data_IF_225566523619
#
_entry.id   IF_225566523619
#
_cell.length_a   1.000
_cell.length_b   1.000
_cell.length_c   1.000
_cell.angle_alpha   90.00
_cell.angle_beta   90.00
_cell.angle_gamma   90.00
#
_symmetry.space_group_name_H-M   'P 1'
#
loop_
_entity.id
_entity.type
_entity.pdbx_description
1 polymer ?
#
# COMPACT_ATOMS: atom_id res chain seq x y z
N UNK A 1 -4.91 13.64 15.54
CA UNK A 1 -3.81 14.01 14.62
C UNK A 1 -3.35 12.93 13.73
N UNK A 2 -3.66 13.13 12.34
CA UNK A 2 -3.64 11.73 11.45
C UNK A 2 -3.16 12.88 10.15
N UNK A 3 -1.87 12.62 9.64
CA UNK A 3 -1.25 12.89 8.60
C UNK A 3 -1.08 14.41 8.81
N UNK A 4 -0.31 14.91 10.07
CA UNK A 4 0.88 16.07 9.92
C UNK A 4 1.80 16.11 9.34
N UNK A 5 2.19 14.97 8.83
CA UNK A 5 3.56 14.86 8.02
C UNK A 5 3.21 15.12 6.51
N UNK A 6 2.14 14.81 6.20
CA UNK A 6 1.58 15.12 4.65
C UNK A 6 1.70 16.73 4.23
N UNK A 7 1.05 17.33 5.51
CA UNK A 7 0.88 18.65 5.30
C UNK A 7 2.72 19.44 5.32
N UNK A 8 3.62 19.06 6.38
CA UNK A 8 5.04 19.08 6.55
C UNK A 8 5.53 18.77 5.43
N UNK A 9 5.67 18.19 4.89
CA UNK A 9 6.54 17.66 3.60
C UNK A 9 6.14 18.68 2.31
N UNK A 10 4.65 19.14 2.43
CA UNK A 10 4.36 20.12 1.17
C UNK A 10 4.85 21.43 1.46
N UNK A 11 4.67 21.88 2.95
CA UNK A 11 5.50 23.06 3.49
C UNK A 11 6.63 23.48 3.10
N UNK A 12 7.86 22.24 3.92
CA UNK A 12 9.15 22.36 3.29
C UNK A 12 9.52 22.19 1.49
N UNK A 13 8.72 21.58 1.43
CA UNK A 13 8.53 21.24 -0.62
C UNK A 13 8.25 22.61 -0.97
N UNK A 14 7.78 23.26 -0.54
CA UNK A 14 7.32 25.06 -0.99
C UNK A 14 8.22 26.01 -0.86
N UNK A 15 8.91 25.74 0.55
CA UNK A 15 10.13 26.17 0.73
C UNK A 15 11.24 25.86 0.14
N UNK A 16 11.28 24.80 -0.08
CA UNK A 16 12.62 24.44 -1.04
C UNK A 16 12.65 25.22 -2.29
N UNK A 17 11.32 25.27 -2.94
CA UNK A 17 11.06 26.09 -4.25
C UNK A 17 10.80 27.07 -4.52
N UNK A 18 11.06 27.78 -3.50
CA UNK A 18 10.66 29.32 -3.16
C UNK A 18 9.45 29.59 -3.52
N UNK A 19 8.31 28.73 -3.30
CA UNK A 19 6.89 29.19 -3.98
C UNK A 19 5.89 29.37 -2.38
N UNK A 20 5.10 30.25 -2.39
CA UNK A 20 4.10 30.47 -1.63
C UNK A 20 2.75 29.00 -1.05
N UNK A 21 2.43 28.82 -0.25
CA UNK A 21 1.64 27.78 0.22
C UNK A 21 0.56 27.53 -0.03
N UNK A 22 -0.27 28.60 -0.96
CA UNK A 22 -0.92 28.78 -1.84
C UNK A 22 -1.05 28.04 -2.85
N UNK A 23 -0.18 28.10 -3.80
CA UNK A 23 0.90 27.99 -5.54
C UNK A 23 0.44 26.07 -4.92
N UNK A 24 1.44 25.85 -3.36
CA UNK A 24 2.33 24.55 -3.16
C UNK A 24 0.68 23.40 -3.01
N UNK A 25 -0.19 24.24 -2.21
CA UNK A 25 -1.54 23.53 -2.16
C UNK A 25 -2.23 23.25 -3.48
N UNK A 26 -2.06 24.17 -4.40
CA UNK A 26 -2.79 23.97 -5.55
C UNK A 26 -2.16 23.10 -6.47
N UNK A 27 -1.26 23.03 -6.74
CA UNK A 27 -0.02 22.14 -7.03
C UNK A 27 -0.03 20.66 -6.90
N UNK A 28 -0.53 20.40 -5.28
CA UNK A 28 -0.80 19.15 -5.20
C UNK A 28 -2.48 18.80 -5.44
N UNK A 29 -3.50 20.09 -5.59
CA UNK A 29 -4.39 19.56 -6.57
C UNK A 29 -5.58 19.90 -4.80
N UNK A 30 -4.93 20.59 -4.29
CA UNK A 30 -6.10 20.93 -2.66
C UNK A 30 -6.77 22.77 -2.77
N UNK A 31 -7.59 22.86 -2.86
CA UNK A 31 -8.28 23.85 -2.03
C UNK A 31 -7.23 24.62 -1.00
N UNK A 32 -6.39 25.42 -1.18
CA UNK A 32 -5.59 25.92 0.23
C UNK A 32 -6.35 25.96 1.55
N UNK A 33 -7.51 26.36 1.34
CA UNK A 33 -8.51 26.93 2.51
C UNK A 33 -8.95 25.55 3.25
N UNK A 34 -9.38 24.86 2.41
CA UNK A 34 -9.53 23.76 2.78
C UNK A 34 -7.83 22.48 3.32
N UNK A 35 -7.27 22.82 2.54
CA UNK A 35 -5.88 22.34 2.79
C UNK A 35 -5.12 22.69 4.57
N UNK A 36 -5.61 24.16 4.37
CA UNK A 36 -5.41 24.54 5.63
C UNK A 36 -6.52 24.08 6.81
N UNK A 37 -7.52 24.18 6.30
CA UNK A 37 -8.10 23.55 7.67
C UNK A 37 -7.97 21.99 8.21
N UNK A 38 -7.81 21.38 7.47
CA UNK A 38 -7.26 20.19 7.40
C UNK A 38 -6.28 19.67 8.46
N UNK A 39 -5.32 20.60 8.84
CA UNK A 39 -4.27 20.68 9.28
C UNK A 39 -3.77 21.97 10.94
N UNK A 40 -4.46 23.00 10.42
CA UNK A 40 -5.03 24.31 11.45
C UNK A 40 -6.41 24.35 11.71
N UNK A 41 -6.91 23.84 13.31
CA UNK A 41 -8.23 23.93 13.62
C UNK A 41 -8.24 25.35 14.33
N UNK A 42 -9.08 25.95 13.61
CA UNK A 42 -9.53 27.16 14.65
C UNK A 42 -10.40 26.95 15.86
N UNK A 43 -10.16 27.77 16.63
CA UNK A 43 -10.34 27.52 18.06
C UNK A 43 -11.91 27.33 18.13
N UNK A 44 -12.28 26.11 18.04
CA UNK A 44 -13.68 25.42 18.96
C UNK A 44 -14.13 25.04 17.29
N UNK A 45 -13.39 25.05 16.33
CA UNK A 45 -13.99 23.92 15.19
C UNK A 45 -13.04 22.34 14.96
N UNK A 46 -13.76 21.70 14.82
CA UNK A 46 -13.86 20.37 14.21
C UNK A 46 -12.65 20.30 13.05
N UNK A 47 -11.38 20.05 12.96
CA UNK A 47 -10.43 20.05 11.81
C UNK A 47 -10.90 18.90 10.60
N UNK A 48 -10.98 19.31 9.41
CA UNK A 48 -11.31 18.27 8.11
C UNK A 48 -10.79 17.14 8.40
N UNK A 49 -11.24 16.15 8.17
CA UNK A 49 -10.65 15.05 7.84
C UNK A 49 -9.99 14.75 6.36
N UNK A 50 -8.18 15.16 6.53
CA UNK A 50 -7.64 14.98 5.27
C UNK A 50 -8.67 14.03 4.14
N UNK A 51 -8.86 12.93 4.78
CA UNK A 51 -9.03 11.77 3.86
C UNK A 51 -10.31 11.64 3.20
N UNK A 52 -11.42 12.76 3.78
CA UNK A 52 -12.21 13.34 2.90
C UNK A 52 -11.82 14.20 1.72
N UNK A 53 -10.52 14.66 2.07
CA UNK A 53 -10.33 15.38 0.52
C UNK A 53 -9.08 14.56 -0.09
N UNK A 54 -8.16 13.43 0.19
CA UNK A 54 -6.87 12.90 -0.55
C UNK A 54 -7.67 11.89 -1.52
N UNK A 55 -8.16 12.43 -2.62
CA UNK A 55 -8.47 11.39 -3.20
C UNK A 55 -7.27 11.25 -4.42
N UNK A 56 -7.84 10.32 -5.45
CA UNK A 56 -6.56 9.57 -6.62
C UNK A 56 -5.92 10.80 -7.29
N UNK A 57 -6.42 12.27 -7.66
CA UNK A 57 -6.22 12.67 -8.06
C UNK A 57 -5.12 13.51 -7.04
N UNK A 58 -5.42 13.77 -5.98
CA UNK A 58 -4.53 14.65 -5.36
C UNK A 58 -3.42 13.97 -4.97
N UNK A 59 -3.35 12.44 -4.43
CA UNK A 59 -2.24 11.59 -3.79
C UNK A 59 -1.29 11.78 -5.17
N UNK A 60 -1.97 11.46 -6.62
CA UNK A 60 -0.63 11.55 -7.57
C UNK A 60 -0.08 13.13 -7.95
N UNK A 61 -0.65 14.11 -7.88
CA UNK A 61 -0.28 15.40 -7.99
C UNK A 61 0.64 15.72 -6.55
N UNK A 62 -0.04 15.44 -5.55
CA UNK A 62 1.14 15.48 -4.33
C UNK A 62 2.45 14.91 -4.58
N UNK A 63 2.55 13.33 -4.79
CA UNK A 63 3.83 12.79 -5.42
C UNK A 63 4.65 13.28 -6.30
N UNK A 64 3.84 14.17 -6.92
CA UNK A 64 4.56 14.91 -8.56
C UNK A 64 5.58 16.02 -7.88
N UNK A 65 4.60 16.65 -6.92
CA UNK A 65 5.01 17.68 -6.18
C UNK A 65 5.82 17.60 -5.44
N UNK A 66 5.71 16.16 -4.79
CA UNK A 66 7.62 16.13 -3.48
C UNK A 66 8.06 15.09 -4.09
N UNK A 67 7.93 14.93 -5.26
CA UNK A 67 8.72 13.99 -6.46
C UNK A 67 9.29 12.87 -5.57
N UNK A 68 7.91 12.03 -5.50
CA UNK A 68 8.31 10.70 -4.47
C UNK A 68 7.36 9.89 -5.23
N UNK A 69 7.54 8.55 -5.12
CA UNK A 69 6.27 7.33 -5.25
C UNK A 69 4.93 7.66 -4.63
N UNK A 70 3.71 7.54 -5.30
CA UNK A 70 2.71 7.37 -4.45
C UNK A 70 2.30 6.57 -3.26
N UNK A 71 3.15 5.68 -2.76
CA UNK A 71 3.31 5.13 -1.80
C UNK A 71 3.63 5.42 -1.08
N UNK A 72 4.46 6.69 -1.10
CA UNK A 72 5.48 7.45 0.42
C UNK A 72 3.36 8.51 0.28
N UNK A 73 3.19 8.98 -0.23
CA UNK A 73 1.57 9.94 0.27
C UNK A 73 0.65 8.77 1.42
N UNK A 74 0.80 7.70 1.54
CA UNK A 74 -0.08 7.03 1.94
C UNK A 74 0.73 6.60 3.70
N UNK A 75 2.09 6.54 3.53
CA UNK A 75 2.52 6.91 4.74
C UNK A 75 3.07 8.31 5.54
N UNK A 76 3.02 9.17 4.52
CA UNK A 76 2.79 10.61 4.93
C UNK A 76 1.26 11.15 5.35
N UNK A 77 0.26 10.57 5.00
CA UNK A 77 -0.78 10.43 5.43
C UNK A 77 -1.42 9.54 6.78
N UNK A 78 -0.80 8.91 7.00
CA UNK A 78 -0.42 7.75 8.00
C UNK A 78 -1.32 6.59 7.68
N UNK A 79 -1.81 6.77 6.13
CA UNK A 79 -3.32 5.43 6.17
C UNK A 79 -2.06 4.28 6.23
N UNK A 80 -1.18 3.91 5.91
CA UNK A 80 -0.40 2.83 5.93
C UNK A 80 0.51 2.64 7.29
N UNK A 81 1.02 1.67 7.95
CA UNK A 81 1.58 2.04 9.07
C UNK A 81 2.40 0.69 8.68
N UNK A 82 3.23 1.12 9.60
CA UNK A 82 4.71 0.01 9.78
C UNK A 82 3.75 -1.29 9.64
N UNK A 83 2.71 -2.01 10.45
CA UNK A 83 2.37 -3.18 10.93
C UNK A 83 1.91 -3.61 9.17
N UNK A 84 1.47 -2.76 8.45
CA UNK A 84 1.07 -2.63 7.09
C UNK A 84 2.17 -3.11 6.18
N UNK A 85 3.36 -2.35 6.31
CA UNK A 85 4.62 -2.70 6.03
C UNK A 85 5.11 -4.01 6.10
N UNK A 86 5.12 -4.58 7.39
CA UNK A 86 5.27 -5.90 7.64
C UNK A 86 4.78 -7.35 7.01
N UNK A 87 3.40 -6.74 7.31
CA UNK A 87 2.91 -7.95 5.96
C UNK A 87 2.97 -7.72 5.06
N UNK A 88 3.37 -6.38 4.00
CA UNK A 88 3.66 -6.60 2.54
C UNK A 88 4.99 -7.25 2.56
N UNK A 89 6.16 -6.85 3.83
CA UNK A 89 7.57 -7.14 3.95
C UNK A 89 7.42 -8.65 4.33
N UNK A 90 6.41 -8.99 5.61
CA UNK A 90 6.36 -10.92 5.89
C UNK A 90 5.87 -11.72 4.60
N UNK A 91 4.88 -11.23 3.98
CA UNK A 91 4.53 -11.72 2.69
C UNK A 91 5.55 -11.60 1.51
N UNK A 92 6.33 -10.37 1.41
CA UNK A 92 7.84 -10.73 0.91
C UNK A 92 8.89 -11.49 1.33
N UNK A 93 8.74 -11.98 2.81
CA UNK A 93 9.93 -12.36 3.34
C UNK A 93 9.53 -13.48 4.75
N UNK A 94 9.17 -14.29 4.33
CA UNK A 94 8.95 -15.68 4.88
C UNK A 94 10.10 -16.63 5.04
N UNK A 95 10.65 -16.66 5.23
CA UNK A 95 12.08 -17.70 5.24
C UNK A 95 11.59 -19.28 6.10
N UNK A 96 10.43 -19.06 6.87
CA UNK A 96 9.13 -20.11 7.33
C UNK A 96 8.52 -20.73 6.60
N UNK A 97 8.59 -20.56 5.54
CA UNK A 97 7.70 -21.18 4.07
C UNK A 97 9.11 -21.01 3.41
N UNK A 98 10.18 -21.96 4.08
CA UNK A 98 11.59 -22.29 2.95
C UNK A 98 10.14 -23.17 2.23
N UNK A 99 10.52 -22.97 1.05
CA UNK A 99 10.45 -24.37 -0.08
C UNK A 99 10.87 -25.88 0.81
N UNK A 100 10.84 -26.57 1.18
CA UNK A 100 11.28 -27.79 1.22
C UNK A 100 12.30 -28.27 -0.07
N UNK A 101 13.48 -28.17 0.45
CA UNK A 101 14.41 -28.44 -0.87
C UNK A 101 14.50 -29.53 -1.32
N UNK A 102 13.96 -30.46 -1.05
CA UNK A 102 13.79 -31.85 -1.35
C UNK A 102 12.18 -32.04 -2.30
N UNK A 103 11.05 -31.10 -2.08
CA UNK A 103 10.18 -30.87 -3.13
C UNK A 103 10.55 -30.04 -4.56
N UNK A 104 11.53 -28.76 -4.19
CA UNK A 104 12.26 -28.29 -5.11
C UNK A 104 13.29 -28.77 -6.17
N UNK A 105 14.04 -29.93 -5.73
CA UNK A 105 14.73 -30.82 -6.49
C UNK A 105 13.63 -31.91 -6.92
N UNK A 106 13.12 -31.98 -6.76
CA UNK A 106 11.67 -33.05 -6.91
C UNK A 106 10.98 -32.24 -8.13
N UNK A 107 10.83 -31.31 -8.21
CA UNK A 107 10.36 -29.97 -8.93
C UNK A 107 11.17 -30.29 -10.42
N UNK A 108 12.33 -29.59 -10.09
CA UNK A 108 13.81 -29.51 -11.21
C UNK A 108 13.96 -30.84 -11.64
N UNK A 109 14.13 -31.51 -10.98
CA UNK A 109 13.94 -33.21 -11.28
C UNK A 109 12.81 -33.38 -12.46
N UNK A 110 11.49 -32.96 -12.50
CA UNK A 110 10.27 -33.04 -13.32
C UNK A 110 10.45 -32.45 -14.21
N UNK A 111 10.96 -31.36 -14.08
CA UNK A 111 11.37 -30.31 -15.08
C UNK A 111 12.58 -30.56 -16.19
N UNK A 112 13.71 -31.57 -15.63
CA UNK A 112 14.84 -31.65 -15.99
C UNK A 112 14.41 -32.78 -17.29
N UNK A 113 13.48 -32.98 -17.93
CA UNK A 113 12.73 -33.90 -19.41
C UNK A 113 13.32 -32.58 -20.36
N UNK A 114 13.76 -31.63 -20.30
CA UNK A 114 14.57 -30.94 -21.53
C UNK A 114 15.46 -29.77 -20.91
N UNK A 115 16.63 -30.40 -21.24
CA UNK A 115 17.91 -29.34 -21.69
C UNK A 115 18.16 -28.15 -20.56
N UNK A 116 18.10 -28.43 -19.98
CA UNK A 116 19.00 -27.21 -18.72
C UNK A 116 20.36 -27.73 -18.02
N UNK A 117 21.62 -26.91 -18.38
CA UNK A 117 22.71 -27.81 -17.23
C UNK A 117 22.68 -27.19 -16.34
N UNK A 118 22.21 -28.58 -15.32
CA UNK A 118 22.36 -28.81 -14.02
C UNK A 118 23.33 -27.56 -13.16
N UNK A 119 24.49 -27.92 -14.04
CA UNK A 119 25.95 -27.12 -13.00
C UNK A 119 25.95 -25.59 -12.58
N UNK A 120 25.23 -24.95 -13.85
CA UNK A 120 24.91 -23.65 -14.22
C UNK A 120 23.87 -23.13 -12.85
N UNK A 121 23.13 -23.90 -12.92
CA UNK A 121 21.84 -23.50 -11.35
C UNK A 121 22.72 -23.73 -10.53
N UNK A 122 23.10 -24.53 -10.10
CA UNK A 122 23.94 -24.89 -8.77
C UNK A 122 25.13 -23.26 -8.55
N UNK A 123 25.85 -22.86 -9.49
CA UNK A 123 26.83 -21.84 -9.43
C UNK A 123 26.50 -20.60 -8.95
N UNK A 124 25.02 -20.36 -9.57
CA UNK A 124 24.11 -19.71 -9.42
C UNK A 124 23.86 -19.07 -7.93
N UNK A 125 23.42 -19.83 -7.39
CA UNK A 125 23.01 -20.69 -6.09
C UNK A 125 24.13 -20.04 -5.27
N UNK A 126 25.40 -20.48 -5.37
CA UNK A 126 26.43 -20.51 -4.45
C UNK A 126 27.22 -18.73 -4.74
N UNK A 127 26.79 -18.30 -5.90
CA UNK A 127 27.27 -16.87 -5.90
C UNK A 127 25.95 -15.87 -5.42
N UNK A 128 24.69 -16.61 -5.15
CA UNK A 128 23.81 -15.37 -4.69
C UNK A 128 24.13 -15.58 -3.19
N UNK A 129 24.76 -16.15 -2.48
CA UNK A 129 24.82 -16.47 -1.17
C UNK A 129 26.08 -16.10 -0.48
N UNK A 130 26.90 -15.36 -1.45
CA UNK A 130 28.12 -14.97 -1.38
C UNK A 130 28.51 -13.03 -1.59
N UNK A 131 27.49 -12.30 -2.30
CA UNK A 131 27.80 -11.12 -3.00
C UNK A 131 27.22 -9.51 -2.36
N UNK A 132 27.48 -8.94 -3.06
CA UNK A 132 27.24 -7.13 -2.92
C UNK A 132 26.10 -6.64 -3.24
N UNK A 133 26.16 -5.29 -3.30
CA UNK A 133 24.98 -4.53 -4.03
C UNK A 133 24.08 -5.02 -4.75
N UNK A 134 24.10 -6.41 -5.88
CA UNK A 134 23.39 -7.09 -6.44
C UNK A 134 22.53 -7.98 -6.00
N UNK A 135 22.80 -8.41 -4.85
CA UNK A 135 22.04 -8.84 -3.74
C UNK A 135 20.75 -7.99 -3.85
N UNK A 136 20.73 -6.64 -2.90
CA UNK A 136 19.66 -5.98 -2.98
C UNK A 136 18.94 -5.73 -4.54
N UNK A 137 19.35 -5.72 -5.37
CA UNK A 137 18.84 -5.71 -6.64
C UNK A 137 17.61 -7.11 -7.14
N UNK A 138 18.30 -8.11 -6.57
CA UNK A 138 17.81 -9.41 -6.47
C UNK A 138 16.77 -10.03 -5.67
N UNK A 139 16.83 -9.03 -4.56
CA UNK A 139 15.90 -8.61 -3.49
C UNK A 139 14.59 -7.69 -4.18
N UNK A 140 14.77 -6.51 -4.76
CA UNK A 140 14.04 -5.75 -5.32
C UNK A 140 13.22 -6.33 -6.60
N UNK A 141 14.08 -7.40 -7.64
CA UNK A 141 13.11 -8.06 -8.46
C UNK A 141 12.14 -8.89 -7.96
N UNK A 142 12.70 -9.52 -7.35
CA UNK A 142 11.90 -10.77 -6.61
C UNK A 142 10.83 -10.04 -5.49
N UNK A 143 10.74 -9.08 -5.40
CA UNK A 143 9.78 -7.70 -4.78
C UNK A 143 8.92 -7.36 -6.11
N UNK A 144 9.35 -7.23 -7.38
CA UNK A 144 8.58 -6.67 -8.19
C UNK A 144 8.06 -7.82 -8.95
N UNK A 145 8.71 -8.93 -8.31
CA UNK A 145 7.68 -10.23 -9.08
C UNK A 145 6.94 -10.91 -8.14
N UNK A 146 6.84 -10.75 -6.61
CA UNK A 146 5.85 -11.02 -6.03
C UNK A 146 4.68 -9.79 -6.07
N UNK A 147 5.25 -8.35 -5.75
CA UNK A 147 3.84 -7.50 -6.56
C UNK A 147 3.07 -7.91 -7.74
N UNK A 148 4.16 -8.33 -8.89
CA UNK A 148 3.45 -9.09 -10.19
C UNK A 148 2.97 -10.56 -9.42
N UNK A 149 3.15 -11.20 -8.64
CA UNK A 149 2.13 -12.43 -8.11
C UNK A 149 0.78 -11.76 -7.10
N UNK A 150 1.27 -10.89 -6.41
CA UNK A 150 -0.03 -10.22 -5.36
C UNK A 150 -0.71 -9.25 -7.42
N UNK A 151 -0.58 -8.83 -8.02
CA UNK A 151 -1.19 -8.56 -8.81
C UNK A 151 -1.60 -10.07 -10.32
N UNK A 152 -1.05 -10.94 -10.04
CA UNK A 152 -1.46 -11.94 -10.43
C UNK A 152 -2.60 -13.06 -9.69
N UNK A 153 -2.64 -12.67 -8.02
CA UNK A 153 -3.18 -13.05 -7.14
C UNK A 153 -4.75 -12.81 -7.27
N UNK A 154 -5.57 -12.01 -8.06
CA UNK A 154 -6.80 -11.29 -8.48
C UNK A 154 -7.06 -11.05 -7.46
N UNK A 155 -6.36 -10.24 -6.21
CA UNK A 155 -6.84 -8.82 -5.41
C UNK A 155 -7.06 -7.80 -5.78
N UNK A 156 -6.07 -7.11 -6.81
CA UNK A 156 -6.30 -6.01 -7.24
C UNK A 156 -7.44 -5.30 -8.23
N UNK A 157 -8.55 -4.58 -7.77
CA UNK A 157 -9.69 -4.29 -8.31
C UNK A 157 -10.85 -4.93 -8.63
N UNK A 158 -10.29 -6.41 -7.39
CA UNK A 158 -11.61 -7.31 -6.95
C UNK A 158 -12.05 -7.43 -5.54
N UNK A 159 -13.12 -6.29 -5.40
CA UNK A 159 -13.73 -6.07 -3.93
C UNK A 159 -14.04 -7.40 -3.44
N UNK A 160 -14.46 -7.98 -4.09
CA UNK A 160 -15.61 -9.62 -4.04
C UNK A 160 -14.64 -10.41 -2.87
N UNK A 161 -13.13 -10.15 -3.20
CA UNK A 161 -12.40 -11.25 -2.91
C UNK A 161 -12.24 -11.05 -0.81
N UNK A 162 -12.10 -9.57 -1.17
CA UNK A 162 -12.46 -9.05 0.15
C UNK A 162 -13.71 -9.46 1.16
N UNK A 163 -14.32 -9.11 0.40
CA UNK A 163 -15.65 -8.84 0.94
C UNK A 163 -16.05 -10.35 0.92
N UNK A 164 -15.88 -11.40 0.28
CA UNK A 164 -16.20 -12.97 0.62
C UNK A 164 -15.64 -13.47 2.03
N UNK A 165 -14.34 -13.16 1.77
CA UNK A 165 -13.15 -13.43 3.51
C UNK A 165 -14.19 -12.58 4.61
N UNK A 166 -14.13 -11.44 4.52
CA UNK A 166 -15.48 -10.55 5.74
C UNK A 166 -16.31 -11.25 5.88
N UNK A 167 -17.12 -11.93 4.90
CA UNK A 167 -18.81 -12.87 5.20
C UNK A 167 -17.96 -14.09 5.76
N UNK A 168 -16.82 -15.15 5.59
CA UNK A 168 -16.34 -15.95 5.83
C UNK A 168 -15.76 -15.80 7.27
N UNK A 169 -14.87 -14.95 7.28
CA UNK A 169 -14.47 -14.40 8.97
C UNK A 169 -15.58 -14.01 9.80
N UNK A 170 -16.66 -13.72 9.54
CA UNK A 170 -18.01 -13.49 10.45
C UNK A 170 -18.78 -14.69 10.83
N UNK A 171 -18.32 -15.93 9.78
CA UNK A 171 -19.06 -17.27 10.27
C UNK A 171 -20.65 -16.70 9.61
N UNK A 172 -20.90 -15.92 8.64
CA UNK A 172 -21.90 -15.33 8.16
C UNK A 172 -22.44 -16.20 6.79
N UNK A 173 -24.21 -16.03 6.23
CA UNK A 173 -24.28 -16.58 5.45
C UNK A 173 -24.37 -15.52 4.18
N UNK A 174 -24.42 -13.91 4.39
CA UNK A 174 -24.28 -12.77 3.90
C UNK A 174 -23.59 -11.70 3.95
N UNK A 175 -23.29 -11.08 3.38
CA UNK A 175 -22.75 -9.77 3.40
C UNK A 175 -23.72 -8.71 4.37
N UNK A 176 -25.06 -8.90 4.38
CA UNK A 176 -25.81 -8.03 5.36
C UNK A 176 -25.66 -8.59 6.57
N UNK A 177 -25.92 -9.62 6.80
CA UNK A 177 -25.63 -10.57 8.14
C UNK A 177 -24.29 -10.10 8.75
N UNK A 178 -23.38 -10.00 8.07
CA UNK A 178 -21.60 -10.06 8.57
C UNK A 178 -21.58 -8.22 8.84
N UNK A 179 -22.35 -7.28 8.32
CA UNK A 179 -22.47 -6.06 8.70
C UNK A 179 -23.38 -5.94 9.74
N UNK A 180 -24.32 -6.68 9.77
CA UNK A 180 -24.87 -6.29 11.19
C UNK A 180 -24.31 -7.23 12.48
N UNK A 181 -23.70 -8.05 12.27
CA UNK A 181 -22.66 -8.61 13.09
C UNK A 181 -21.93 -7.73 13.97
N UNK A 182 -20.79 -6.86 12.75
CA UNK A 182 -19.96 -6.06 13.21
C UNK A 182 -20.11 -4.70 13.27
N UNK A 183 -21.06 -4.25 13.04
CA UNK A 183 -22.17 -3.04 13.05
C UNK A 183 -21.47 -2.06 12.17
N UNK A 184 -20.81 -2.31 10.64
CA UNK A 184 -20.53 -1.93 9.67
C UNK A 184 -21.46 -1.36 8.92
N UNK A 185 -21.79 -0.33 8.33
CA UNK A 185 -22.13 0.23 7.09
C UNK A 185 -22.61 -0.79 5.98
N UNK A 186 -23.66 -1.28 6.05
CA UNK A 186 -24.03 -1.98 4.65
C UNK A 186 -24.40 -1.56 3.69
N UNK A 187 -24.88 -0.52 3.52
CA UNK A 187 -24.61 0.00 1.95
C UNK A 187 -23.68 0.69 1.43
N UNK A 188 -22.96 0.90 2.30
CA UNK A 188 -21.24 1.43 1.90
C UNK A 188 -20.48 0.33 1.55
N UNK A 189 -20.46 -0.64 1.96
CA UNK A 189 -19.69 -1.87 2.27
C UNK A 189 -20.26 -3.03 0.65
N UNK A 190 -21.23 -2.52 0.73
CA UNK A 190 -22.35 -3.35 -0.78
C UNK A 190 -21.91 -2.33 -1.87
N UNK A 191 -22.17 -0.79 -2.19
CA UNK A 191 -21.26 0.30 -3.08
C UNK A 191 -19.93 -0.13 -3.20
N UNK A 192 -18.76 -0.92 -2.80
CA UNK A 192 -17.75 -1.45 -3.02
C UNK A 192 -17.94 -2.45 -3.89
N UNK A 193 -18.88 -3.54 -3.36
CA UNK A 193 -19.10 -4.88 -4.45
C UNK A 193 -19.41 -4.28 -5.63
N UNK A 194 -20.32 -3.38 -5.60
CA UNK A 194 -21.34 -2.51 -7.34
C UNK A 194 -20.45 -1.81 -8.33
N UNK A 195 -19.35 -1.47 -7.73
CA UNK A 195 -18.85 -0.59 -8.30
C UNK A 195 -18.31 0.85 -8.45
N UNK A 196 -19.05 1.31 -6.98
CA UNK A 196 -18.60 2.32 -6.54
C UNK A 196 -17.02 2.50 -5.88
N UNK A 197 -16.21 3.12 -6.38
CA UNK A 197 -14.80 3.35 -5.62
C UNK A 197 -14.64 3.50 -4.33
N UNK A 198 -14.28 2.82 -3.39
CA UNK A 198 -13.86 3.20 -2.10
C UNK A 198 -12.90 4.07 -2.27
N UNK A 199 -12.63 5.19 -1.06
CA UNK A 199 -12.14 5.82 -1.16
C UNK A 199 -11.11 6.42 0.23
N UNK A 200 -10.40 6.80 0.44
CA UNK A 200 -9.97 7.50 1.83
C UNK A 200 -11.12 7.76 3.06
N UNK A 201 -12.35 8.50 2.02
CA UNK A 201 -13.02 8.76 3.31
C UNK A 201 -13.86 7.80 4.29
N UNK A 202 -13.68 6.55 3.45
CA UNK A 202 -13.89 5.12 3.98
C UNK A 202 -13.02 4.35 5.07
N UNK A 203 -11.93 4.91 5.03
CA UNK A 203 -10.88 4.34 5.88
C UNK A 203 -10.78 3.48 7.08
N UNK A 204 -12.09 4.23 8.16
CA UNK A 204 -12.25 3.39 8.92
C UNK A 204 -12.88 2.53 9.17
N UNK A 205 -13.95 2.72 7.86
CA UNK A 205 -14.70 1.05 7.97
C UNK A 205 -13.56 0.19 6.75
N UNK A 206 -12.86 0.26 5.80
CA UNK A 206 -11.74 -0.44 5.98
C UNK A 206 -11.11 -0.79 7.10
N UNK A 207 -10.24 -0.35 7.57
CA UNK A 207 -9.66 -0.68 8.68
C UNK A 207 -10.64 -1.66 9.60
N UNK A 208 -11.56 -1.22 9.80
CA UNK A 208 -12.61 -2.24 10.31
C UNK A 208 -12.79 -3.80 10.13
N UNK A 209 -13.09 -3.61 8.66
CA UNK A 209 -12.68 -4.97 7.17
C UNK A 209 -11.55 -5.58 7.84
N UNK A 210 -10.39 -4.87 7.32
CA UNK A 210 -9.35 -5.49 7.27
C UNK A 210 -9.16 -5.90 8.94
N UNK A 211 -9.65 -5.18 10.11
CA UNK A 211 -9.61 -5.86 11.21
C UNK A 211 -10.12 -7.40 11.05
N UNK A 212 -11.39 -7.55 10.92
CA UNK A 212 -12.44 -8.13 11.30
C UNK A 212 -11.64 -9.89 10.31
N UNK A 213 -11.23 -9.70 9.15
CA UNK A 213 -10.70 -10.83 8.63
C UNK A 213 -9.18 -11.08 9.19
N UNK A 214 -8.84 -10.22 10.02
CA UNK A 214 -7.47 -10.64 10.31
C UNK A 214 -6.06 -10.52 9.89
N UNK A 215 -6.66 -9.13 8.50
CA UNK A 215 -5.47 -8.91 7.18
C UNK A 215 -5.09 -7.25 8.03
N UNK A 216 -4.23 -7.05 7.62
CA UNK A 216 -3.51 -6.08 7.45
C UNK A 216 -3.97 -5.03 6.14
N UNK A 217 -3.94 -3.70 6.05
CA UNK A 217 -5.07 -2.76 5.45
C UNK A 217 -4.41 -2.96 4.06
N UNK A 218 -3.45 -3.09 3.71
CA UNK A 218 -2.80 -3.25 2.31
C UNK A 218 -3.56 -3.65 1.18
N UNK A 219 -3.80 -4.97 1.40
CA UNK A 219 -4.83 -6.00 0.84
C UNK A 219 -6.56 -5.41 0.69
N UNK A 220 -6.58 -4.66 1.31
CA UNK A 220 -7.89 -4.06 1.32
C UNK A 220 -7.94 -3.04 0.43
N UNK A 221 -6.97 -1.97 0.79
CA UNK A 221 -6.76 -0.55 -0.17
C UNK A 221 -6.45 -1.54 -1.78
N UNK A 222 -5.84 -2.32 -1.90
CA UNK A 222 -5.60 -2.88 -3.28
C UNK A 222 -7.10 -3.29 -3.68
N UNK A 223 -7.24 -4.23 -3.34
CA UNK A 223 -9.22 -4.65 -4.09
C UNK A 223 -9.80 -3.87 -3.62
N UNK A 224 -9.97 -3.06 -3.24
CA UNK A 224 -10.72 -1.90 -3.76
C UNK A 224 -10.25 -0.73 -4.33
N UNK A 225 -9.19 -1.00 -5.22
CA UNK A 225 -8.57 0.08 -5.78
C UNK A 225 -8.16 1.50 -5.04
N UNK A 226 -8.23 1.55 -4.36
CA UNK A 226 -7.81 2.83 -3.37
C UNK A 226 -6.32 3.45 -3.34
N UNK A 227 -5.40 2.04 -3.18
CA UNK A 227 -4.15 1.63 -3.65
C UNK A 227 -3.88 0.79 -5.23
N UNK A 228 -3.08 1.43 -5.75
CA UNK A 228 -2.48 0.60 -7.00
C UNK A 228 -1.19 -0.12 -7.21
N UNK A 229 -1.18 -1.16 -7.76
CA UNK A 229 0.02 -1.96 -7.80
C UNK A 229 0.86 -0.86 -8.55
N UNK A 230 0.55 -0.11 -9.21
CA UNK A 230 1.70 1.16 -9.52
C UNK A 230 1.88 1.96 -8.79
N UNK A 231 1.38 2.07 -7.71
CA UNK A 231 1.84 3.48 -6.40
C UNK A 231 3.02 3.15 -5.98
N UNK A 232 3.76 1.27 -6.54
CA UNK A 232 4.76 1.07 -5.85
C UNK A 232 5.81 1.22 -6.74
N UNK A 233 5.48 1.51 -7.88
CA UNK A 233 6.66 1.89 -8.85
C UNK A 233 6.93 3.74 -9.07
N UNK A 234 8.20 3.88 -9.34
CA UNK A 234 8.83 5.45 -9.59
C UNK A 234 9.66 5.08 -10.82
N UNK A 235 9.62 5.71 -11.43
CA UNK A 235 10.21 5.85 -13.02
C UNK A 235 10.39 4.63 -13.93
N UNK A 236 9.17 3.57 -13.32
CA UNK A 236 8.95 2.52 -14.43
C UNK A 236 9.88 1.43 -13.12
N UNK A 237 10.35 1.65 -12.03
CA UNK A 237 11.29 0.80 -11.31
C UNK A 237 10.80 0.41 -9.74
N UNK A 238 10.27 -0.66 -9.31
CA UNK A 238 9.71 -0.74 -8.07
C UNK A 238 10.68 0.00 -7.02
N UNK A 239 9.77 0.35 -6.25
CA UNK A 239 10.29 1.28 -4.92
C UNK A 239 10.32 0.23 -3.88
N UNK A 240 11.39 0.32 -2.66
CA UNK A 240 11.18 -0.77 -1.62
C UNK A 240 10.26 0.49 -0.86
N UNK A 241 8.96 -0.38 -0.37
CA UNK A 241 7.89 0.29 1.00
C UNK A 241 8.47 0.52 2.32
N UNK A 242 9.47 -0.08 2.74
CA UNK A 242 10.13 0.16 3.70
C UNK A 242 11.40 1.27 4.14
N UNK A 243 11.99 1.87 2.96
CA UNK A 243 13.05 2.80 2.17
C UNK A 243 11.57 4.08 2.56
N UNK A 244 10.45 3.96 1.84
CA UNK A 244 9.56 5.14 1.64
C UNK A 244 9.11 5.45 2.82
N UNK A 245 8.78 4.21 3.70
CA UNK A 245 8.54 4.44 5.02
C UNK A 245 9.15 5.14 5.86
N UNK A 246 10.78 5.13 5.86
CA UNK A 246 11.65 5.94 6.57
C UNK A 246 11.50 7.13 6.20
N UNK A 247 11.81 7.35 5.19
CA UNK A 247 11.99 8.57 4.60
C UNK A 247 10.68 9.78 4.68
N UNK A 248 9.52 9.07 4.80
CA UNK A 248 8.25 9.14 4.96
C UNK A 248 7.93 10.26 7.02
N UNK A 249 9.02 8.98 7.75
CA UNK A 249 9.34 9.30 8.52
C UNK A 249 10.45 9.82 9.44
N UNK A 250 11.21 10.43 8.82
CA UNK A 250 12.29 11.37 8.30
C UNK A 250 11.75 12.92 8.76
N UNK A 251 10.32 13.55 8.40
CA UNK A 251 9.86 14.47 8.04
C UNK A 251 9.51 14.94 9.74
N UNK A 252 10.03 15.85 10.14
CA UNK A 252 10.22 16.67 11.12
C UNK A 252 8.68 17.40 11.70
N UNK A 253 8.24 16.83 12.45
CA UNK A 253 6.52 17.41 12.50
C UNK A 253 6.97 18.95 13.86
N UNK A 254 6.62 20.13 13.45
CA UNK A 254 6.65 21.21 14.36
C UNK A 254 5.23 21.57 14.78
#
# INVERSE_FOLDING_TARGET
>A
MIAERLYQAIIDKSIERGIEFEDAATACGFDPDVLLECFDAKPNSRPLSIYDHLGRAQIEKTAQFLGCPCVRIFFLADVLRTEDIRALASAMFDPARVVDMDAMKALINRIGDRDAPKEEIQSLLDRALAGSSESKQQMLHALAQYFGDISRAKFAGHPEVVLDEFIASTFSQSLEEACTKTGLPFDLIRAWRDSEPATLRDLGTMRAVAKTIGLPLSPVLLSLNVARPADLLWNGLPVDPMEELVKALDVDIW
#
